data_IF_220451391059
#
_entry.id   IF_220451391059
#
_cell.length_a   1.000
_cell.length_b   1.000
_cell.length_c   1.000
_cell.angle_alpha   90.00
_cell.angle_beta   90.00
_cell.angle_gamma   90.00
#
_symmetry.space_group_name_H-M   'P 1'
#
loop_
_entity.id
_entity.type
_entity.pdbx_description
1 polymer ?
#
# COMPACT_ATOMS: atom_id res chain seq x y z
N UNK A 1 0.87 -5.55 -39.05
CA UNK A 1 0.09 -4.64 -37.95
C UNK A 1 0.33 -5.42 -36.66
N UNK A 2 1.77 -5.02 -35.57
CA UNK A 2 2.53 -5.93 -35.05
C UNK A 2 1.41 -5.17 -33.53
N UNK A 3 0.58 -5.93 -33.06
CA UNK A 3 -0.32 -6.33 -31.81
C UNK A 3 0.96 -5.86 -30.23
N UNK A 4 0.88 -4.64 -30.20
CA UNK A 4 1.70 -4.50 -28.82
C UNK A 4 1.14 -4.90 -27.71
N UNK A 5 2.10 -5.69 -26.77
CA UNK A 5 0.94 -5.81 -25.93
C UNK A 5 0.68 -5.27 -24.51
N UNK A 6 -0.27 -4.95 -24.72
CA UNK A 6 -1.48 -4.13 -23.65
C UNK A 6 -1.44 -4.41 -22.12
N UNK A 7 -1.50 -5.91 -22.05
CA UNK A 7 -1.85 -6.63 -20.48
C UNK A 7 -0.56 -7.57 -20.00
N UNK A 8 -0.44 -7.69 -18.92
CA UNK A 8 0.52 -8.52 -18.42
C UNK A 8 -0.15 -9.36 -17.37
N UNK A 9 0.23 -10.67 -16.89
CA UNK A 9 -0.14 -11.62 -16.20
C UNK A 9 0.57 -11.01 -15.13
N UNK A 10 0.32 -10.80 -13.74
CA UNK A 10 1.22 -10.58 -12.35
C UNK A 10 0.76 -11.55 -11.64
N UNK A 11 1.14 -12.15 -10.73
CA UNK A 11 1.03 -12.70 -9.89
C UNK A 11 1.88 -12.26 -8.17
N UNK A 12 0.98 -12.19 -7.49
CA UNK A 12 1.26 -12.04 -5.64
C UNK A 12 1.84 -13.07 -4.99
N UNK A 13 2.16 -12.83 -3.87
CA UNK A 13 3.08 -13.57 -2.87
C UNK A 13 2.63 -14.37 -2.55
N UNK A 14 0.97 -14.68 -2.11
CA UNK A 14 0.16 -16.03 -2.30
C UNK A 14 -0.25 -16.82 -3.51
N UNK A 15 0.09 -16.58 -4.64
CA UNK A 15 -0.09 -17.33 -5.71
C UNK A 15 -1.63 -16.91 -7.02
N UNK A 16 -1.77 -15.78 -5.95
CA UNK A 16 -2.92 -15.31 -6.79
C UNK A 16 -2.63 -14.63 -8.02
N UNK A 17 -3.33 -14.96 -9.60
CA UNK A 17 -2.75 -14.55 -10.68
C UNK A 17 -4.07 -13.09 -11.14
N UNK A 18 -3.87 -12.37 -11.59
CA UNK A 18 -4.11 -11.21 -11.90
C UNK A 18 -3.58 -10.75 -13.06
N UNK A 19 -4.66 -10.46 -14.72
CA UNK A 19 -4.23 -9.75 -16.27
C UNK A 19 -4.39 -8.44 -15.31
N UNK A 20 -3.73 -7.56 -15.86
CA UNK A 20 -3.42 -6.19 -15.70
C UNK A 20 -2.70 -5.54 -16.98
N UNK A 21 -3.43 -3.83 -16.94
CA UNK A 21 -1.94 -3.38 -18.10
C UNK A 21 -0.84 -3.26 -17.88
N UNK A 22 0.16 -3.35 -18.62
CA UNK A 22 1.57 -3.46 -18.98
C UNK A 22 2.05 -1.73 -17.94
N UNK A 23 0.92 -0.71 -17.98
CA UNK A 23 1.44 0.51 -17.76
C UNK A 23 0.96 0.63 -16.27
N UNK A 24 0.04 -0.19 -15.30
CA UNK A 24 0.13 -0.58 -14.17
C UNK A 24 1.36 -0.70 -13.20
N UNK A 25 1.42 0.54 -12.17
CA UNK A 25 2.54 0.50 -11.73
C UNK A 25 2.11 -0.06 -10.60
N UNK A 26 2.74 -0.87 -9.55
CA UNK A 26 2.01 -1.36 -8.12
C UNK A 26 2.49 -0.86 -7.01
N UNK A 27 3.56 0.28 -7.12
CA UNK A 27 3.77 1.38 -6.23
C UNK A 27 3.10 2.27 -6.05
N UNK A 28 2.73 3.20 -7.08
CA UNK A 28 1.68 4.37 -7.73
C UNK A 28 0.86 3.65 -6.78
N UNK A 29 0.04 2.16 -7.46
CA UNK A 29 -0.81 1.89 -6.51
C UNK A 29 -1.28 1.81 -5.25
N UNK A 30 -0.42 1.39 -4.09
CA UNK A 30 0.39 1.75 -2.83
C UNK A 30 -0.12 2.78 -2.40
N UNK A 31 0.27 3.47 -2.74
CA UNK A 31 -0.09 5.24 -2.75
C UNK A 31 -1.54 5.54 -3.11
N UNK A 32 -2.21 5.44 -4.14
CA UNK A 32 -3.96 5.49 -4.02
C UNK A 32 -4.40 4.95 -3.42
N UNK A 33 -4.07 3.62 -2.70
CA UNK A 33 -4.14 2.81 -1.67
C UNK A 33 -4.28 3.77 -0.51
N UNK A 34 -3.09 4.03 0.17
CA UNK A 34 -2.79 4.68 1.35
C UNK A 34 -3.82 5.98 1.21
N UNK A 35 -4.22 6.74 -0.35
CA UNK A 35 -4.80 8.16 0.12
C UNK A 35 -6.60 7.72 0.20
N UNK A 36 -6.75 6.68 -0.43
CA UNK A 36 -8.02 5.62 -0.12
C UNK A 36 -8.52 6.29 1.12
N UNK A 37 -7.78 4.91 2.12
CA UNK A 37 -7.64 4.96 3.73
C UNK A 37 -7.86 5.91 4.41
N UNK A 38 -6.70 6.92 4.27
CA UNK A 38 -6.76 8.19 4.84
C UNK A 38 -8.02 9.17 4.45
N UNK A 39 -8.56 8.98 3.52
CA UNK A 39 -9.99 9.84 3.07
C UNK A 39 -10.84 8.81 3.87
N UNK A 40 -11.15 8.09 3.97
CA UNK A 40 -12.05 7.24 4.58
C UNK A 40 -12.43 6.93 6.28
N UNK A 41 -10.87 6.81 6.86
CA UNK A 41 -10.74 7.00 7.87
C UNK A 41 -10.72 8.39 8.60
N UNK A 42 -10.83 9.51 8.00
CA UNK A 42 -10.43 10.77 9.17
C UNK A 42 -12.17 11.36 8.22
N UNK A 43 -12.48 10.72 7.52
CA UNK A 43 -13.60 11.39 7.42
C UNK A 43 -14.92 10.79 8.57
N UNK A 44 -14.08 10.20 8.97
CA UNK A 44 -15.16 9.64 10.16
C UNK A 44 -16.12 8.11 9.58
N UNK A 45 -16.00 7.89 8.48
CA UNK A 45 -17.18 7.21 6.89
C UNK A 45 -17.01 5.73 8.17
N UNK A 46 -15.71 5.39 8.44
CA UNK A 46 -15.71 4.07 8.92
C UNK A 46 -14.65 4.22 10.28
N UNK A 47 -15.41 4.47 11.18
CA UNK A 47 -14.47 4.72 12.74
C UNK A 47 -13.75 3.02 13.17
N UNK A 48 -14.16 2.45 12.59
CA UNK A 48 -13.36 1.06 13.02
C UNK A 48 -12.16 0.80 11.47
N UNK A 49 -11.60 1.39 10.89
CA UNK A 49 -10.35 1.39 10.20
C UNK A 49 -11.52 0.69 8.25
N UNK A 50 -10.62 0.55 7.65
CA UNK A 50 -11.15 0.22 6.24
C UNK A 50 -10.56 -1.28 5.84
N UNK A 51 -11.42 -1.75 5.28
CA UNK A 51 -12.06 -2.73 5.00
C UNK A 51 -12.18 -3.62 3.61
N UNK A 52 -10.83 -5.00 3.62
CA UNK A 52 -10.67 -5.11 2.10
C UNK A 52 -12.44 -4.97 1.15
N UNK A 53 -13.53 -5.40 1.88
CA UNK A 53 -14.89 -5.44 1.52
C UNK A 53 -15.55 -4.14 0.83
N UNK A 54 -15.37 -2.98 1.63
CA UNK A 54 -14.87 -1.23 1.17
C UNK A 54 -14.63 -1.39 0.14
N UNK A 55 -13.13 -1.52 0.08
CA UNK A 55 -12.36 -1.54 -1.00
C UNK A 55 -12.59 -1.89 -2.17
N UNK A 56 -13.36 -3.18 -1.89
CA UNK A 56 -13.81 -3.99 -3.25
C UNK A 56 -15.33 -3.20 -4.00
N UNK A 57 -16.17 -2.75 -2.87
CA UNK A 57 -16.97 -1.88 -3.57
C UNK A 57 -17.17 -1.18 -3.71
N UNK A 58 -16.02 -0.09 -3.49
CA UNK A 58 -15.37 1.67 -3.98
C UNK A 58 -15.10 1.20 -5.13
N UNK A 59 -14.25 0.42 -5.19
CA UNK A 59 -13.21 0.15 -6.30
C UNK A 59 -14.02 -0.44 -7.95
N UNK A 60 -15.14 -1.28 -7.00
CA UNK A 60 -15.80 -1.91 -8.25
C UNK A 60 -15.14 -3.28 -8.68
N UNK A 61 -14.22 -4.07 -7.90
CA UNK A 61 -12.77 -5.19 -7.88
C UNK A 61 -13.66 -6.39 -7.27
N UNK A 62 -12.70 -7.71 -7.56
CA UNK A 62 -13.54 -8.47 -6.46
C UNK A 62 -12.54 -8.35 -5.18
N UNK A 63 -13.19 -9.15 -4.03
CA UNK A 63 -12.75 -8.88 -2.82
C UNK A 63 -11.43 -9.59 -2.53
N UNK A 64 -11.48 -10.51 -3.85
CA UNK A 64 -9.94 -10.65 -3.43
C UNK A 64 -8.88 -10.26 -3.91
N UNK A 65 -8.96 -9.46 -4.68
CA UNK A 65 -8.47 -8.60 -5.35
C UNK A 65 -8.00 -7.36 -4.42
N UNK A 66 -9.08 -6.84 -4.41
CA UNK A 66 -8.80 -5.89 -2.75
C UNK A 66 -8.21 -6.09 -1.71
N UNK A 67 -8.34 -7.73 -1.34
CA UNK A 67 -7.08 -7.80 -0.22
C UNK A 67 -6.03 -7.86 -0.98
N UNK A 68 -5.55 -8.18 -1.82
CA UNK A 68 -4.15 -8.57 -2.36
C UNK A 68 -3.55 -6.89 -2.28
N UNK A 69 -4.54 -6.31 -2.91
CA UNK A 69 -4.09 -4.53 -2.73
C UNK A 69 -3.78 -3.87 -1.70
N UNK A 70 -4.70 -4.38 -0.53
CA UNK A 70 -4.24 -3.97 0.54
C UNK A 70 -3.41 -4.60 1.60
N UNK A 71 -2.54 -5.68 1.47
CA UNK A 71 -1.77 -6.51 1.71
C UNK A 71 -0.44 -6.21 1.27
N UNK A 72 -0.70 -5.67 -0.12
CA UNK A 72 0.44 -5.05 -1.23
C UNK A 72 0.75 -3.99 -0.36
N UNK A 73 -0.11 -3.30 0.12
CA UNK A 73 -0.03 -1.66 0.29
C UNK A 73 0.66 -1.99 1.98
N UNK A 74 0.36 -2.74 3.11
CA UNK A 74 1.14 -2.79 3.88
C UNK A 74 2.50 -3.63 4.12
N UNK A 75 2.72 -4.50 3.02
CA UNK A 75 4.13 -5.10 2.79
C UNK A 75 4.66 -3.90 2.63
N UNK A 76 3.98 -2.49 1.62
CA UNK A 76 5.17 -1.69 1.83
C UNK A 76 5.38 -0.17 2.77
N UNK A 77 4.91 -0.99 3.46
CA UNK A 77 4.72 -0.02 5.02
C UNK A 77 3.83 1.00 5.29
N UNK A 78 2.85 1.32 4.13
CA UNK A 78 2.16 1.97 3.56
C UNK A 78 0.50 2.27 4.86
N UNK A 79 0.14 0.99 4.69
CA UNK A 79 -1.00 0.74 5.61
C UNK A 79 -0.57 -0.23 6.93
N UNK A 80 -1.10 0.10 8.46
CA UNK A 80 -0.88 -0.94 9.46
C UNK A 80 -2.26 -1.99 9.31
N UNK A 81 -2.32 -3.14 9.36
CA UNK A 81 -3.74 -4.04 10.10
C UNK A 81 -4.07 -4.21 11.45
N UNK A 82 -5.44 -3.88 11.77
CA UNK A 82 -5.87 -4.35 13.22
C UNK A 82 -6.59 -5.74 12.89
N UNK A 83 -6.18 -6.47 13.47
CA UNK A 83 -7.27 -7.77 13.44
C UNK A 83 -8.04 -7.84 15.06
N UNK A 84 -9.48 -8.05 14.95
CA UNK A 84 -9.76 -8.08 15.47
C UNK A 84 -11.02 -9.35 15.52
N UNK A 85 -12.18 -9.27 17.32
CA UNK A 85 -13.18 -10.29 16.89
C UNK A 85 -14.04 -9.64 15.66
N UNK A 86 -14.20 -8.39 15.17
CA UNK A 86 -14.94 -7.38 14.03
C UNK A 86 -14.61 -7.78 12.61
N UNK A 87 -13.32 -8.10 12.64
CA UNK A 87 -12.72 -8.32 11.30
C UNK A 87 -11.44 -7.93 11.25
N UNK A 88 -11.04 -7.77 10.34
CA UNK A 88 -9.31 -7.02 9.51
C UNK A 88 -9.36 -5.84 9.34
N UNK A 89 -9.34 -4.62 9.76
CA UNK A 89 -8.84 -3.40 9.21
C UNK A 89 -7.85 -3.04 8.88
N UNK A 90 -7.41 -2.19 7.92
CA UNK A 90 -6.86 -1.43 7.55
C UNK A 90 -6.69 -0.26 8.15
N UNK A 91 -5.38 0.21 8.15
CA UNK A 91 -5.35 1.89 8.95
C UNK A 91 -4.03 2.40 8.09
N UNK A 92 -3.90 4.25 8.34
CA UNK A 92 -2.56 4.66 7.66
C UNK A 92 -1.14 4.14 8.43
N UNK A 93 0.07 3.69 8.26
CA UNK A 93 1.07 3.36 9.14
C UNK A 93 1.67 4.68 9.41
N UNK A 94 1.02 5.11 10.79
CA UNK A 94 1.82 5.87 11.63
C UNK A 94 3.20 5.80 12.30
N UNK A 95 3.37 4.05 12.29
CA UNK A 95 4.88 4.27 13.23
C UNK A 95 5.68 4.07 12.61
N UNK A 96 5.63 4.58 11.37
CA UNK A 96 6.98 4.60 10.52
C UNK A 96 7.40 6.05 10.19
N UNK A 97 6.97 6.90 11.26
CA UNK A 97 7.14 8.52 11.55
C UNK A 97 8.42 8.46 12.65
N UNK A 98 8.57 7.01 13.24
CA UNK A 98 9.45 6.72 14.04
C UNK A 98 10.99 6.76 13.42
N UNK A 99 10.70 5.73 12.48
CA UNK A 99 11.92 5.22 11.73
C UNK A 99 12.76 6.65 10.76
N UNK A 100 12.03 7.39 10.54
CA UNK A 100 12.45 8.95 9.39
C UNK A 100 13.28 9.88 9.65
N UNK A 101 13.04 9.97 11.77
CA UNK A 101 13.88 10.90 12.29
C UNK A 101 15.18 10.06 12.46
N UNK A 102 15.48 8.30 12.68
CA UNK A 102 16.78 8.40 12.76
C UNK A 102 17.26 8.09 11.42
N UNK A 103 17.04 7.78 10.07
CA UNK A 103 17.51 8.00 8.67
C UNK A 103 17.89 9.90 8.62
N UNK A 104 17.13 10.72 8.70
CA UNK A 104 17.91 11.96 8.44
C UNK A 104 18.90 12.07 9.43
N UNK A 105 18.69 11.90 11.01
CA UNK A 105 20.55 11.80 11.65
C UNK A 105 21.64 11.00 10.77
N UNK A 106 21.39 10.01 10.52
CA UNK A 106 22.14 9.12 9.89
C UNK A 106 23.09 9.28 8.47
N UNK A 107 21.94 9.97 7.63
CA UNK A 107 22.25 10.84 6.34
C UNK A 107 23.31 12.38 6.84
N UNK A 108 22.97 12.54 8.02
CA UNK A 108 24.03 14.12 8.75
C UNK A 108 25.16 13.29 8.57
N UNK A 109 25.43 12.48 9.82
CA UNK A 109 26.21 11.81 9.93
C UNK A 109 27.01 11.01 9.37
N UNK A 110 27.13 10.56 8.04
CA UNK A 110 27.57 10.03 6.92
C UNK A 110 27.93 11.14 5.69
N UNK A 111 27.69 12.38 5.83
CA UNK A 111 28.14 13.42 5.15
C UNK A 111 29.27 14.23 5.77
N UNK A 112 29.32 14.37 7.12
CA UNK A 112 30.35 14.68 8.24
C UNK A 112 31.52 13.85 7.96
N UNK A 113 31.66 12.57 7.58
CA UNK A 113 32.66 11.70 8.21
C UNK A 113 33.42 11.84 6.23
N UNK A 114 33.36 12.60 5.64
CA UNK A 114 33.63 12.31 4.28
C UNK A 114 34.86 14.00 4.02
N UNK A 115 34.73 14.50 5.21
CA UNK A 115 35.87 15.67 5.10
C UNK A 115 37.12 15.70 5.94
N UNK A 116 37.29 13.86 6.14
CA UNK A 116 38.94 13.70 6.82
C UNK A 116 39.83 13.13 5.83
N UNK A 117 40.39 13.90 5.05
CA UNK A 117 40.88 13.59 4.25
C UNK A 117 42.73 13.74 5.16
#
# INVERSE_FOLDING_TARGET
MIFKKFSSLYTFDNGVQVLQLCSLNMEKMADEILEMVNVMTDNGNSPNGFSAAQLAKHSGISLILASERLRMAEDQGKLCRDDTIQGLFFYPNNFNLLESEEKEEIDKLEFSKGIDN
#
